data_IF_874434659665
#
_entry.id   IF_874434659665
#
_cell.length_a   1.000
_cell.length_b   1.000
_cell.length_c   1.000
_cell.angle_alpha   90.00
_cell.angle_beta   90.00
_cell.angle_gamma   90.00
#
_symmetry.space_group_name_H-M   'P 1'
#
loop_
_entity.id
_entity.type
_entity.pdbx_description
1 polymer ?
#
# COMPACT_ATOMS: atom_id res chain seq x y z
N UNK A 1 11.80 16.18 -12.82
CA UNK A 1 12.08 15.09 -12.90
C UNK A 1 10.25 14.25 -13.30
N UNK A 2 9.89 13.67 -14.35
CA UNK A 2 8.47 13.52 -14.54
C UNK A 2 8.51 11.78 -12.70
N UNK A 3 7.37 12.16 -12.30
CA UNK A 3 7.14 11.50 -11.30
C UNK A 3 6.97 9.45 -11.88
N UNK A 4 7.36 9.43 -12.51
CA UNK A 4 7.50 8.00 -13.27
C UNK A 4 7.98 7.14 -12.09
N UNK A 5 7.76 7.20 -11.17
CA UNK A 5 8.44 6.20 -9.86
C UNK A 5 6.79 5.11 -9.92
N UNK A 6 5.58 5.88 -9.59
CA UNK A 6 4.91 5.51 -9.45
C UNK A 6 3.79 4.85 -10.60
N UNK A 7 4.26 4.71 -11.38
CA UNK A 7 3.70 3.60 -12.51
C UNK A 7 4.68 2.26 -12.60
N UNK A 8 5.63 2.28 -12.25
CA UNK A 8 6.49 1.06 -12.10
C UNK A 8 5.73 -0.31 -11.67
N UNK A 9 6.20 -1.15 -11.87
CA UNK A 9 5.44 -2.30 -11.28
C UNK A 9 6.15 -3.04 -9.74
N UNK A 10 7.54 -2.30 -9.47
CA UNK A 10 7.70 -2.00 -7.91
C UNK A 10 6.81 -1.29 -7.20
N UNK A 11 6.64 -0.36 -7.65
CA UNK A 11 5.74 0.94 -7.26
C UNK A 11 4.31 0.29 -6.80
N UNK A 12 3.83 -0.54 -7.51
CA UNK A 12 2.23 -0.92 -7.68
C UNK A 12 2.29 -2.12 -6.41
N UNK A 13 3.39 -3.19 -6.62
CA UNK A 13 3.50 -4.07 -5.93
C UNK A 13 3.46 -3.46 -4.17
N UNK A 14 4.55 -2.79 -4.28
CA UNK A 14 4.29 -1.88 -3.06
C UNK A 14 3.18 -1.33 -2.15
N UNK A 15 2.25 -0.66 -3.04
CA UNK A 15 0.73 -0.23 -2.58
C UNK A 15 0.17 -1.12 -2.29
N UNK A 16 0.09 -2.59 -3.02
CA UNK A 16 -0.67 -3.10 -2.84
C UNK A 16 -0.09 -4.30 -1.31
N UNK A 17 0.75 -4.23 -1.45
CA UNK A 17 2.05 -4.90 0.06
C UNK A 17 1.14 -3.85 0.80
N UNK A 18 1.31 -2.69 0.50
CA UNK A 18 0.96 -1.75 2.41
C UNK A 18 -0.64 -1.92 2.77
N UNK A 19 -1.29 -1.47 1.35
CA UNK A 19 -2.63 -1.90 1.72
C UNK A 19 -3.05 -3.34 2.80
N UNK A 20 -2.27 -4.49 2.56
CA UNK A 20 -2.13 -5.96 3.13
C UNK A 20 -1.57 -5.75 4.41
N UNK A 21 -0.59 -5.44 4.55
CA UNK A 21 0.60 -5.18 5.76
C UNK A 21 -0.64 -4.07 7.13
N UNK A 22 -0.77 -3.17 6.23
CA UNK A 22 -1.63 -2.26 7.45
C UNK A 22 -3.01 -2.22 7.28
N UNK A 23 -3.40 -3.31 6.69
CA UNK A 23 -4.75 -4.04 7.14
C UNK A 23 -5.92 -2.01 6.55
N UNK A 24 -5.55 -1.65 5.28
CA UNK A 24 -5.91 -0.66 5.19
C UNK A 24 -6.23 -0.23 3.48
N UNK A 25 -7.25 -0.03 2.90
CA UNK A 25 -7.66 0.78 2.11
C UNK A 25 -6.73 1.33 1.50
N UNK A 26 -6.01 1.13 0.45
CA UNK A 26 -4.74 2.20 -0.51
C UNK A 26 -5.44 2.89 -2.11
N UNK A 27 -5.24 4.03 -2.07
CA UNK A 27 -5.68 4.33 -3.73
C UNK A 27 -4.97 5.28 -3.53
N UNK A 28 -4.37 5.53 -5.09
CA UNK A 28 -3.12 6.14 -5.91
C UNK A 28 -4.06 6.74 -6.74
N UNK A 29 -3.87 8.25 -7.09
CA UNK A 29 -4.37 8.65 -9.03
C UNK A 29 -2.60 9.35 -9.11
N UNK A 30 -2.03 8.70 -10.32
CA UNK A 30 -1.34 9.55 -11.03
C UNK A 30 -1.88 10.03 -12.64
N UNK A 31 -1.31 11.59 -12.68
CA UNK A 31 -1.34 11.84 -13.82
C UNK A 31 -1.32 11.02 -15.62
N UNK A 32 -1.99 10.93 -16.10
CA UNK A 32 -1.69 10.09 -17.54
C UNK A 32 -0.53 10.65 -18.44
N UNK A 33 -0.19 9.97 -19.37
CA UNK A 33 0.98 10.53 -20.03
C UNK A 33 2.06 9.27 -19.93
N UNK A 34 2.98 9.68 -20.97
CA UNK A 34 4.00 8.62 -21.38
C UNK A 34 5.03 8.08 -20.00
N UNK A 35 5.46 7.31 -19.63
CA UNK A 35 5.75 7.03 -18.49
C UNK A 35 4.70 7.51 -16.93
N UNK A 36 3.40 7.78 -17.13
CA UNK A 36 2.53 7.81 -16.08
C UNK A 36 1.72 7.23 -16.30
N UNK A 37 0.24 7.14 -15.82
CA UNK A 37 -1.07 6.41 -15.29
C UNK A 37 -0.60 5.17 -14.36
N UNK A 38 -1.30 4.79 -14.29
CA UNK A 38 -1.60 3.17 -13.48
C UNK A 38 -1.98 3.94 -12.08
N UNK A 39 -2.89 4.89 -12.58
CA UNK A 39 -4.32 4.98 -11.07
C UNK A 39 -4.48 4.08 -11.05
N UNK A 40 -4.48 3.30 -8.94
CA UNK A 40 -4.85 1.98 -8.49
C UNK A 40 -5.24 2.37 -7.75
N UNK A 41 -6.13 0.94 -6.59
CA UNK A 41 -6.42 0.76 -5.48
C UNK A 41 -6.50 -0.38 -4.89
N UNK A 42 -6.14 -0.75 -4.30
CA UNK A 42 -5.77 -1.59 -3.17
C UNK A 42 -6.85 -2.20 -2.02
N UNK A 43 -7.56 -3.21 -1.85
CA UNK A 43 -7.98 -3.40 -0.46
C UNK A 43 -6.97 -3.96 0.39
N UNK A 44 -7.37 -4.27 1.55
CA UNK A 44 -6.27 -5.06 2.63
C UNK A 44 -6.52 -6.15 2.61
N UNK A 45 -7.76 -6.87 1.85
CA UNK A 45 -8.31 -8.02 2.32
C UNK A 45 -7.37 -9.31 0.91
N UNK A 46 -6.95 -10.18 1.23
CA UNK A 46 -6.06 -10.69 0.37
C UNK A 46 -6.21 -12.31 0.83
N UNK A 47 -7.47 -12.77 1.50
CA UNK A 47 -8.05 -14.16 1.83
C UNK A 47 -9.52 -14.03 1.82
N UNK A 48 -10.42 -14.99 0.93
CA UNK A 48 -11.90 -15.05 1.58
C UNK A 48 -12.10 -15.93 2.34
N UNK A 49 -13.48 -16.25 3.24
CA UNK A 49 -13.86 -16.57 3.93
C UNK A 49 -13.25 -18.40 3.90
N UNK A 50 -13.06 -18.38 2.63
CA UNK A 50 -12.25 -19.86 2.69
C UNK A 50 -10.88 -20.05 2.92
N UNK A 51 -9.86 -19.05 3.53
CA UNK A 51 -8.65 -18.94 3.52
C UNK A 51 -7.77 -19.07 2.14
N UNK A 52 -8.49 -18.77 1.12
CA UNK A 52 -8.23 -18.77 -0.45
C UNK A 52 -7.90 -17.32 -0.94
N UNK A 53 -6.14 -17.21 -0.98
CA UNK A 53 -5.51 -15.79 -1.63
C UNK A 53 -6.33 -15.78 -2.70
N UNK A 54 -6.76 -14.07 -2.69
CA UNK A 54 -7.16 -13.55 -3.68
C UNK A 54 -6.71 -12.02 -4.30
N UNK A 55 -6.68 -11.79 -4.79
CA UNK A 55 -6.04 -10.67 -5.50
C UNK A 55 -6.87 -9.24 -5.06
N UNK A 56 -5.99 -8.31 -4.59
CA UNK A 56 -6.36 -7.36 -3.92
C UNK A 56 -6.56 -5.79 -4.50
N UNK A 57 -6.29 -6.20 -5.69
CA UNK A 57 -6.47 -5.02 -6.99
C UNK A 57 -8.15 -4.79 -7.25
N UNK A 58 -8.83 -3.62 -6.83
CA UNK A 58 -9.72 -3.06 -6.66
C UNK A 58 -9.82 -2.52 -8.34
N UNK A 59 -9.07 -2.11 -8.68
CA UNK A 59 -8.74 -0.80 -9.77
C UNK A 59 -7.54 -0.89 -10.04
N UNK A 60 -6.97 -0.70 -11.25
CA UNK A 60 -5.80 -0.37 -11.91
C UNK A 60 -6.16 0.09 -13.28
N UNK A 61 -5.94 1.44 -13.16
CA UNK A 61 -6.31 2.37 -14.72
C UNK A 61 -5.26 2.09 -15.63
N UNK A 62 -5.04 1.22 -16.69
CA UNK A 62 -3.99 0.85 -17.03
C UNK A 62 -3.42 2.05 -18.78
N UNK A 63 -4.62 2.30 -18.72
CA UNK A 63 -5.11 3.33 -20.01
C UNK A 63 -4.31 4.76 -19.98
N UNK A 64 -3.90 5.28 -21.01
CA UNK A 64 -3.13 6.55 -20.90
C UNK A 64 -3.85 8.06 -20.91
N UNK A 65 -5.26 7.32 -20.75
CA UNK A 65 -6.42 8.59 -21.52
C UNK A 65 -6.75 9.23 -19.91
N UNK A 66 -7.52 10.39 -19.82
CA UNK A 66 -7.77 10.88 -18.86
C UNK A 66 -9.19 10.75 -18.61
N UNK A 67 -9.96 10.35 -17.72
CA UNK A 67 -10.81 9.55 -16.90
C UNK A 67 -11.31 9.86 -15.37
N UNK A 68 -12.71 9.54 -15.05
CA UNK A 68 -13.22 9.48 -13.57
C UNK A 68 -13.31 7.84 -13.84
N UNK A 69 -12.74 7.29 -12.77
CA UNK A 69 -12.62 5.51 -12.57
C UNK A 69 -12.71 5.84 -10.89
N UNK A 70 -13.70 4.48 -11.06
CA UNK A 70 -14.18 3.89 -9.45
C UNK A 70 -13.76 3.09 -8.71
N UNK A 71 -13.67 3.15 -7.79
CA UNK A 71 -13.43 1.71 -6.62
C UNK A 71 -13.55 1.85 -4.95
N UNK A 72 -14.51 0.92 -4.82
CA UNK A 72 -15.77 0.52 -3.83
C UNK A 72 -14.69 0.08 -3.10
N UNK A 73 -14.46 0.54 -1.72
CA UNK A 73 -14.02 -0.34 -0.44
C UNK A 73 -15.01 -0.52 0.48
N UNK A 74 -15.20 -1.93 0.87
CA UNK A 74 -16.52 -2.02 1.48
C UNK A 74 -15.59 -1.98 3.09
N UNK A 75 -16.07 -1.19 3.62
CA UNK A 75 -15.39 -0.83 4.72
C UNK A 75 -16.02 -2.08 5.81
N UNK A 76 -17.00 -2.15 6.05
CA UNK A 76 -17.67 -3.47 7.24
C UNK A 76 -16.99 -4.64 6.61
N UNK A 77 -16.34 -4.69 5.48
CA UNK A 77 -15.75 -6.25 5.62
C UNK A 77 -14.07 -5.75 5.94
N UNK A 78 -13.69 -4.70 5.62
CA UNK A 78 -12.41 -4.07 5.84
C UNK A 78 -12.04 -4.33 7.67
N UNK A 79 -13.21 -3.70 8.18
CA UNK A 79 -13.14 -3.92 9.17
C UNK A 79 -13.24 -5.30 10.40
N UNK A 80 -14.02 -6.16 9.68
CA UNK A 80 -14.12 -7.62 10.19
C UNK A 80 -12.95 -8.55 9.96
N UNK A 81 -12.58 -8.09 8.82
CA UNK A 81 -11.04 -8.63 8.62
C UNK A 81 -9.85 -8.37 9.49
N UNK A 82 -10.16 -6.81 9.20
CA UNK A 82 -8.94 -6.70 10.76
C UNK A 82 -9.24 -7.24 12.04
N UNK A 83 -10.11 -7.66 12.39
CA UNK A 83 -10.44 -7.92 13.71
C UNK A 83 -9.73 -9.46 13.60
N UNK A 84 -10.41 -10.33 12.52
CA UNK A 84 -9.94 -11.52 12.52
C UNK A 84 -8.02 -11.83 12.06
N UNK A 85 -7.65 -10.81 11.52
CA UNK A 85 -6.04 -11.15 11.16
C UNK A 85 -5.22 -10.77 12.50
N UNK A 86 -4.10 -11.55 12.58
CA UNK A 86 -2.72 -11.25 13.30
C UNK A 86 -1.86 -10.07 12.94
N UNK A 87 -2.31 -8.97 12.32
CA UNK A 87 -1.27 -7.69 11.81
C UNK A 87 -1.93 -6.87 13.14
N UNK A 88 -1.14 -5.99 12.62
CA UNK A 88 -1.88 -4.68 13.88
C UNK A 88 -1.35 -4.81 15.48
N UNK A 89 -1.77 -4.95 16.21
CA UNK A 89 -1.22 -4.52 17.61
C UNK A 89 -0.92 -6.16 18.40
N UNK A 90 -1.74 -7.22 17.97
CA UNK A 90 -1.63 -8.23 18.55
C UNK A 90 -0.42 -9.14 18.95
N UNK A 91 0.67 -8.59 17.83
CA UNK A 91 2.10 -8.94 18.22
C UNK A 91 3.12 -8.16 18.45
N UNK A 92 2.55 -6.87 18.70
CA UNK A 92 3.73 -5.61 18.57
C UNK A 92 4.08 -5.84 19.98
N UNK A 93 5.69 -5.70 19.80
CA UNK A 93 6.30 -6.12 20.92
C UNK A 93 6.77 -4.06 21.84
N UNK A 94 6.46 -3.80 21.98
CA UNK A 94 6.54 -2.43 21.97
C UNK A 94 7.85 -1.98 23.10
N UNK A 95 8.30 -2.62 23.43
CA UNK A 95 9.33 -2.90 24.63
C UNK A 95 10.62 -3.07 23.58
N UNK A 96 10.26 -3.72 22.33
CA UNK A 96 11.86 -3.89 21.50
C UNK A 96 11.50 -2.66 20.66
N UNK A 97 10.76 -1.89 20.71
CA UNK A 97 11.18 -0.44 19.62
C UNK A 97 11.46 0.68 20.25
N UNK A 98 12.75 0.36 21.27
CA UNK A 98 13.18 1.75 21.77
C UNK A 98 14.67 2.07 20.82
N UNK A 99 15.10 0.85 19.73
CA UNK A 99 15.90 1.61 18.91
C UNK A 99 15.35 2.03 17.47
N UNK A 100 14.29 2.03 17.62
CA UNK A 100 13.62 2.79 16.47
C UNK A 100 13.36 4.29 16.97
N UNK A 101 13.27 4.54 18.20
CA UNK A 101 13.86 5.53 18.59
C UNK A 101 15.02 6.83 18.51
N UNK A 102 15.86 5.94 18.14
CA UNK A 102 17.73 6.37 18.01
C UNK A 102 17.94 7.18 17.03
N UNK A 103 18.06 8.38 17.37
CA UNK A 103 18.30 9.28 15.95
C UNK A 103 19.89 9.25 15.33
N UNK A 104 20.55 8.35 16.14
CA UNK A 104 21.58 8.14 15.20
C UNK A 104 22.22 7.74 13.89
N UNK A 105 22.08 8.34 12.76
CA UNK A 105 22.21 8.03 11.17
C UNK A 105 23.22 7.72 11.19
N UNK A 106 23.78 6.26 10.81
CA UNK A 106 24.88 5.66 10.36
C UNK A 106 25.16 5.47 8.95
N UNK A 107 26.08 5.25 8.54
CA UNK A 107 26.58 4.78 6.93
C UNK A 107 25.99 3.45 6.50
N UNK A 108 25.35 3.38 5.22
CA UNK A 108 25.01 4.59 4.69
C UNK A 108 24.62 5.46 4.21
N UNK A 109 23.67 5.86 5.54
CA UNK A 109 22.03 6.05 4.96
C UNK A 109 22.14 8.22 5.26
N UNK A 110 23.93 8.13 5.43
CA UNK A 110 24.14 9.88 5.89
C UNK A 110 24.44 10.58 4.72
N UNK A 111 23.74 11.30 4.59
CA UNK A 111 22.89 12.86 3.81
C UNK A 111 24.21 14.12 4.28
N UNK A 112 24.81 14.84 3.37
CA UNK A 112 25.19 15.76 3.35
C UNK A 112 23.93 16.59 3.78
N UNK A 113 24.49 17.32 4.83
CA UNK A 113 23.28 18.58 5.59
C UNK A 113 22.16 18.18 6.51
N UNK A 114 22.62 16.64 6.87
CA UNK A 114 22.13 16.32 8.40
C UNK A 114 22.06 15.85 9.89
#
# INVERSE_FOLDING_TARGET
MPNDCTSMRPRLQALSTRAYENMVGVAMANPNGENAGNSCAYSPVCWDENGICVDNTLLLATEMTEGLYYADFDIEQICTYRESEMMGNTFRKVKAYAELMNMEIVYPFVREGQ
#
